data_IF_286077403866
#
_entry.id   IF_286077403866
#
_cell.length_a   1.000
_cell.length_b   1.000
_cell.length_c   1.000
_cell.angle_alpha   90.00
_cell.angle_beta   90.00
_cell.angle_gamma   90.00
#
_symmetry.space_group_name_H-M   'P 1'
#
loop_
_entity.id
_entity.type
_entity.pdbx_description
1 polymer ?
#
# COMPACT_ATOMS: atom_id res chain seq x y z
N UNK A 1 -61.59 -5.95 -48.41
CA UNK A 1 -61.20 -5.41 -47.56
C UNK A 1 -60.65 -6.06 -46.69
N UNK A 2 -59.26 -6.10 -46.45
CA UNK A 2 -58.23 -6.85 -45.75
C UNK A 2 -56.93 -6.43 -45.85
N UNK A 3 -56.56 -5.38 -45.59
CA UNK A 3 -54.93 -5.40 -45.53
C UNK A 3 -54.53 -4.03 -44.83
N UNK A 4 -55.71 -3.41 -43.78
CA UNK A 4 -55.24 -2.18 -43.07
C UNK A 4 -55.45 -2.49 -41.67
N UNK A 5 -54.91 -3.31 -41.45
CA UNK A 5 -54.49 -4.19 -39.66
C UNK A 5 -52.91 -4.38 -39.50
N UNK A 6 -52.31 -4.97 -40.83
CA UNK A 6 -50.62 -5.09 -40.30
C UNK A 6 -49.71 -4.20 -40.26
N UNK A 7 -50.32 -3.16 -41.09
CA UNK A 7 -49.33 -1.92 -41.39
C UNK A 7 -48.98 -1.09 -39.93
N UNK A 8 -50.19 -0.43 -39.27
CA UNK A 8 -50.43 0.03 -37.67
C UNK A 8 -49.58 -0.77 -37.00
N UNK A 9 -49.31 -2.28 -36.45
CA UNK A 9 -48.79 -2.87 -35.55
C UNK A 9 -47.42 -3.00 -36.08
N UNK A 10 -46.55 -3.06 -37.66
CA UNK A 10 -45.19 -3.04 -37.83
C UNK A 10 -44.87 -1.44 -37.31
N UNK A 11 -45.91 -0.52 -37.77
CA UNK A 11 -45.56 1.04 -37.53
C UNK A 11 -44.28 1.09 -35.88
N UNK A 12 -45.97 0.57 -34.64
CA UNK A 12 -45.64 0.59 -33.45
C UNK A 12 -44.51 -0.09 -33.09
N UNK A 13 -44.12 -1.44 -33.34
CA UNK A 13 -43.26 -2.24 -33.07
C UNK A 13 -41.78 -1.66 -33.63
N UNK A 14 -41.94 -1.06 -35.21
CA UNK A 14 -40.77 -0.18 -35.27
C UNK A 14 -40.69 0.71 -34.33
N UNK A 15 -41.34 1.69 -33.98
CA UNK A 15 -41.10 2.46 -33.13
C UNK A 15 -40.44 2.35 -31.96
N UNK A 16 -41.31 1.09 -31.29
CA UNK A 16 -40.98 0.55 -29.57
C UNK A 16 -39.28 0.45 -29.86
N UNK A 17 -38.81 -0.20 -30.95
CA UNK A 17 -37.71 -0.87 -31.10
C UNK A 17 -36.68 0.38 -31.05
N UNK A 18 -37.00 1.39 -32.53
CA UNK A 18 -36.31 2.76 -31.97
C UNK A 18 -36.19 3.52 -30.90
N UNK A 19 -37.34 3.41 -30.25
CA UNK A 19 -37.52 4.26 -28.62
C UNK A 19 -36.68 3.53 -27.74
N UNK A 20 -36.27 2.17 -27.80
CA UNK A 20 -35.77 1.07 -27.20
C UNK A 20 -34.35 1.43 -27.57
N UNK A 21 -33.62 1.37 -28.67
CA UNK A 21 -32.44 1.87 -29.06
C UNK A 21 -32.01 2.91 -28.82
N UNK A 22 -32.53 4.15 -28.86
CA UNK A 22 -32.23 5.53 -28.67
C UNK A 22 -32.24 5.76 -27.23
N UNK A 23 -33.22 5.12 -26.10
CA UNK A 23 -32.80 4.87 -24.58
C UNK A 23 -31.23 4.22 -24.51
N UNK A 24 -31.21 3.20 -25.16
CA UNK A 24 -29.76 2.16 -24.86
C UNK A 24 -28.75 3.13 -25.52
N UNK A 25 -28.77 3.86 -26.55
CA UNK A 25 -28.13 4.88 -26.84
C UNK A 25 -27.75 5.87 -25.91
N UNK A 26 -28.80 6.21 -25.15
CA UNK A 26 -28.90 7.87 -24.36
C UNK A 26 -28.08 7.24 -22.89
N UNK A 27 -28.45 5.49 -22.17
CA UNK A 27 -27.36 5.26 -21.46
C UNK A 27 -26.13 4.38 -22.03
N UNK A 28 -26.03 4.39 -22.87
CA UNK A 28 -24.81 3.06 -23.06
C UNK A 28 -23.56 4.83 -23.70
N UNK A 29 -23.92 5.33 -24.24
CA UNK A 29 -22.77 6.48 -24.74
C UNK A 29 -22.03 7.27 -24.06
N UNK A 30 -22.94 7.66 -22.38
CA UNK A 30 -22.26 7.97 -21.62
C UNK A 30 -21.39 6.83 -20.95
N UNK A 31 -21.89 5.85 -20.98
CA UNK A 31 -20.87 4.78 -20.02
C UNK A 31 -19.57 4.60 -21.29
N UNK A 32 -19.55 4.84 -22.09
CA UNK A 32 -18.54 3.97 -23.07
C UNK A 32 -17.83 5.83 -22.98
N UNK A 33 -18.42 7.08 -23.05
CA UNK A 33 -17.18 7.70 -23.27
C UNK A 33 -16.51 7.76 -21.33
N UNK A 34 -17.29 7.61 -20.54
CA UNK A 34 -16.96 7.27 -19.17
C UNK A 34 -15.94 6.29 -18.98
N UNK A 35 -16.45 5.08 -20.01
CA UNK A 35 -15.33 3.84 -19.97
C UNK A 35 -13.81 4.11 -21.07
N UNK A 36 -13.75 5.27 -22.02
CA UNK A 36 -12.72 5.92 -22.56
C UNK A 36 -12.34 6.48 -22.09
N UNK A 37 -12.62 7.58 -21.39
CA UNK A 37 -12.18 8.66 -20.14
C UNK A 37 -11.63 7.84 -18.99
N UNK A 38 -11.92 6.54 -19.05
CA UNK A 38 -11.23 6.01 -17.59
C UNK A 38 -9.87 5.13 -18.28
N UNK A 39 -10.19 4.52 -19.37
CA UNK A 39 -9.23 3.66 -20.11
C UNK A 39 -8.46 4.95 -20.78
N UNK A 40 -8.32 6.26 -20.75
CA UNK A 40 -7.24 7.20 -20.73
C UNK A 40 -6.62 7.23 -19.66
N UNK A 41 -7.08 7.67 -18.38
CA UNK A 41 -6.23 7.84 -17.46
C UNK A 41 -5.99 6.36 -16.85
N UNK A 42 -6.53 5.33 -16.69
CA UNK A 42 -5.83 4.18 -16.72
C UNK A 42 -5.55 2.30 -17.73
N UNK A 43 -4.39 2.27 -17.93
CA UNK A 43 -4.06 2.01 -19.29
C UNK A 43 -4.16 0.22 -18.60
N UNK A 44 -4.17 -0.10 -17.68
CA UNK A 44 -3.44 -1.13 -17.25
C UNK A 44 -4.47 -2.44 -17.16
N UNK A 45 -4.41 -3.87 -17.41
CA UNK A 45 -4.77 -4.82 -17.28
C UNK A 45 -5.74 -5.19 -16.38
N UNK A 46 -5.32 -4.99 -15.07
CA UNK A 46 -5.97 -4.99 -13.76
C UNK A 46 -7.00 -3.88 -13.93
N UNK A 47 -7.17 -3.00 -14.19
CA UNK A 47 -8.06 -1.89 -14.37
C UNK A 47 -9.26 -3.16 -14.68
N UNK A 48 -9.27 -3.51 -16.30
CA UNK A 48 -10.50 -4.11 -16.70
C UNK A 48 -10.85 -5.06 -15.64
N UNK A 49 -10.08 -5.76 -14.66
CA UNK A 49 -10.84 -7.00 -13.75
C UNK A 49 -11.66 -6.20 -12.50
N UNK A 50 -10.78 -4.95 -12.09
CA UNK A 50 -11.66 -4.37 -11.03
C UNK A 50 -12.88 -3.72 -11.80
N UNK A 51 -13.26 -3.42 -13.30
CA UNK A 51 -14.24 -2.52 -13.16
C UNK A 51 -15.89 -4.33 -13.60
N UNK A 52 -15.23 -5.29 -13.75
CA UNK A 52 -16.00 -6.37 -13.82
C UNK A 52 -16.29 -6.62 -12.17
N UNK A 53 -15.56 -6.28 -11.25
CA UNK A 53 -16.53 -6.06 -9.51
C UNK A 53 -17.23 -4.92 -9.53
N UNK A 54 -16.90 -3.79 -9.88
CA UNK A 54 -17.87 -2.50 -10.03
C UNK A 54 -19.19 -2.67 -10.38
N UNK A 55 -18.96 -3.16 -11.55
CA UNK A 55 -20.25 -3.92 -12.45
C UNK A 55 -20.77 -4.69 -11.66
N UNK A 56 -20.66 -5.82 -11.05
CA UNK A 56 -21.48 -6.37 -9.99
C UNK A 56 -22.00 -5.99 -8.95
N UNK A 57 -20.93 -4.99 -8.25
CA UNK A 57 -21.46 -4.13 -7.40
C UNK A 57 -22.53 -2.97 -7.84
N UNK A 58 -22.98 -2.47 -8.72
CA UNK A 58 -23.75 -1.67 -9.26
C UNK A 58 -25.26 -2.92 -9.47
N UNK A 59 -24.94 -3.76 -9.85
CA UNK A 59 -25.92 -4.81 -10.17
C UNK A 59 -26.50 -5.58 -8.63
N UNK A 60 -25.50 -4.91 -7.32
CA UNK A 60 -25.82 -5.74 -6.38
C UNK A 60 -25.50 -7.33 -5.94
N UNK A 61 -24.61 -7.89 -6.96
CA UNK A 61 -24.28 -9.22 -7.07
C UNK A 61 -22.50 -9.34 -6.32
N UNK A 62 -22.67 -8.33 -5.14
CA UNK A 62 -20.71 -7.97 -4.52
C UNK A 62 -20.55 -9.40 -3.51
N UNK A 63 -19.88 -9.86 -3.20
CA UNK A 63 -19.67 -10.89 -1.91
C UNK A 63 -19.84 -10.45 -0.49
N UNK A 64 -21.06 -11.15 -0.21
CA UNK A 64 -22.10 -11.20 1.30
C UNK A 64 -21.14 -11.31 2.53
N UNK A 65 -21.33 -10.92 3.76
CA UNK A 65 -20.86 -11.61 4.86
C UNK A 65 -20.96 -13.10 4.96
N UNK A 66 -22.01 -13.76 4.30
CA UNK A 66 -21.72 -15.54 4.33
C UNK A 66 -20.31 -15.84 3.71
N UNK A 67 -20.01 -15.11 2.59
CA UNK A 67 -18.76 -15.61 1.99
C UNK A 67 -17.40 -15.35 2.97
N UNK A 68 -17.83 -14.36 3.43
CA UNK A 68 -16.69 -13.42 4.89
C UNK A 68 -16.61 -14.89 5.82
N UNK A 69 -17.75 -14.75 6.25
CA UNK A 69 -17.91 -16.28 7.06
C UNK A 69 -17.14 -17.50 6.72
N UNK A 70 -17.67 -17.87 5.27
CA UNK A 70 -17.13 -19.12 4.59
C UNK A 70 -15.54 -19.30 4.73
N UNK A 71 -14.67 -17.90 4.29
CA UNK A 71 -13.35 -17.61 4.01
C UNK A 71 -12.90 -17.53 5.03
N UNK A 72 -13.39 -17.40 6.55
CA UNK A 72 -12.54 -17.44 8.00
C UNK A 72 -12.90 -18.66 8.33
N UNK A 73 -14.17 -19.47 8.13
CA UNK A 73 -14.35 -20.57 8.86
C UNK A 73 -15.11 -20.14 9.81
N UNK A 74 -15.87 -19.23 9.83
CA UNK A 74 -16.75 -18.45 11.18
C UNK A 74 -18.11 -18.42 11.06
N UNK A 75 -19.10 -18.30 11.48
CA UNK A 75 -20.44 -18.03 11.50
C UNK A 75 -20.55 -16.19 11.25
N UNK A 76 -21.40 -15.81 10.57
CA UNK A 76 -21.14 -14.16 10.72
C UNK A 76 -21.37 -13.89 11.78
N UNK A 77 -22.41 -14.30 13.10
CA UNK A 77 -23.06 -14.34 14.58
C UNK A 77 -21.43 -13.97 15.07
N UNK A 78 -20.71 -14.92 14.66
CA UNK A 78 -19.53 -15.12 15.24
C UNK A 78 -18.55 -14.31 15.51
N UNK A 79 -18.67 -13.36 14.16
CA UNK A 79 -17.81 -12.64 13.52
C UNK A 79 -18.79 -11.23 14.18
N UNK A 80 -19.75 -10.80 14.32
CA UNK A 80 -20.55 -10.07 15.00
C UNK A 80 -20.42 -9.54 16.09
N UNK A 81 -19.99 -10.79 16.69
CA UNK A 81 -19.79 -10.47 18.00
C UNK A 81 -18.65 -10.48 18.52
N UNK A 82 -17.72 -10.61 18.24
CA UNK A 82 -16.33 -10.70 18.70
C UNK A 82 -15.66 -9.25 19.39
N UNK A 83 -15.78 -8.58 20.56
CA UNK A 83 -15.25 -7.75 21.06
C UNK A 83 -14.53 -6.49 20.55
N UNK A 84 -14.40 -5.47 19.85
CA UNK A 84 -13.49 -4.70 19.27
C UNK A 84 -12.72 -3.74 20.08
N UNK A 85 -11.79 -4.48 21.28
CA UNK A 85 -10.85 -3.62 21.99
C UNK A 85 -9.84 -3.52 21.61
N UNK A 86 -9.67 -2.17 22.37
CA UNK A 86 -7.79 -1.76 21.54
C UNK A 86 -7.32 -1.02 23.04
N UNK A 87 -5.76 -2.01 23.34
CA UNK A 87 -5.45 -1.57 24.23
C UNK A 87 -4.23 -0.45 23.63
N UNK A 88 -4.21 0.70 24.28
CA UNK A 88 -3.17 1.77 24.06
C UNK A 88 -1.56 1.65 24.55
N UNK A 89 -0.31 1.70 24.03
CA UNK A 89 0.59 1.45 24.74
C UNK A 89 1.98 2.71 23.94
N UNK A 90 2.34 2.95 24.84
CA UNK A 90 3.68 3.98 24.27
C UNK A 90 4.78 3.47 24.32
N UNK A 91 5.72 3.69 22.96
CA UNK A 91 6.84 3.35 22.56
C UNK A 91 7.69 4.50 22.83
N UNK A 92 8.87 4.50 22.96
CA UNK A 92 9.86 6.41 22.47
C UNK A 92 10.18 5.67 21.26
N UNK A 93 10.07 7.14 20.25
CA UNK A 93 10.41 7.19 18.98
C UNK A 93 11.91 7.58 19.14
N UNK A 94 12.93 7.07 17.92
CA UNK A 94 13.90 7.50 18.13
C UNK A 94 14.47 8.99 18.51
N UNK A 95 13.49 9.70 17.92
CA UNK A 95 13.68 11.14 17.97
C UNK A 95 13.01 12.04 19.67
N UNK A 96 13.15 10.78 20.28
CA UNK A 96 12.86 11.28 21.93
C UNK A 96 11.28 11.19 22.03
N UNK A 97 10.07 11.60 20.88
CA UNK A 97 8.46 11.86 20.83
C UNK A 97 7.96 10.13 21.35
N UNK A 98 6.99 9.94 21.69
CA UNK A 98 6.25 9.06 22.12
C UNK A 98 5.41 8.33 20.62
N UNK A 99 5.14 6.97 20.43
CA UNK A 99 4.56 6.44 19.27
C UNK A 99 3.33 5.18 19.72
N UNK A 100 2.51 5.98 19.51
CA UNK A 100 1.34 5.18 20.42
C UNK A 100 0.70 3.58 19.28
N UNK A 101 0.83 2.95 20.01
CA UNK A 101 0.30 1.81 19.24
C UNK A 101 -0.68 1.00 20.26
N UNK A 102 -1.92 0.61 19.38
CA UNK A 102 -3.14 0.54 19.44
C UNK A 102 -3.40 -0.93 19.19
N UNK A 103 -3.34 -2.03 20.10
CA UNK A 103 -2.84 -3.45 20.57
C UNK A 103 -4.29 -4.01 20.41
N UNK A 104 -5.11 -4.59 19.22
CA UNK A 104 -6.26 -5.22 19.71
C UNK A 104 -5.85 -6.10 20.54
N UNK A 105 -7.50 -6.71 21.51
CA UNK A 105 -7.77 -7.98 22.26
C UNK A 105 -7.28 -9.18 21.70
N UNK A 106 -7.01 -10.22 21.82
CA UNK A 106 -6.77 -11.54 21.62
C UNK A 106 -7.15 -11.72 20.55
N UNK A 107 -9.09 -11.96 21.08
CA UNK A 107 -9.80 -12.25 20.46
C UNK A 107 -9.95 -11.45 18.57
N UNK A 108 -10.06 -9.85 18.53
CA UNK A 108 -10.06 -9.31 17.68
C UNK A 108 -8.42 -10.06 16.88
N UNK A 109 -7.91 -10.12 17.30
CA UNK A 109 -6.11 -10.21 16.56
C UNK A 109 -6.31 -11.54 16.53
N UNK A 110 -7.00 -12.42 16.61
CA UNK A 110 -6.94 -13.75 16.17
C UNK A 110 -7.73 -13.68 14.80
N UNK A 111 -9.24 -12.85 14.84
CA UNK A 111 -10.06 -12.85 13.57
C UNK A 111 -9.47 -11.91 12.28
N UNK A 112 -8.54 -10.82 12.81
CA UNK A 112 -7.46 -9.84 11.97
C UNK A 112 -6.69 -10.79 11.22
N UNK A 113 -6.09 -12.21 12.39
CA UNK A 113 -5.36 -12.74 11.63
C UNK A 113 -5.89 -13.86 10.60
N UNK A 114 -7.13 -14.47 11.05
CA UNK A 114 -7.44 -15.03 9.86
C UNK A 114 -8.19 -13.91 8.79
N UNK A 115 -8.19 -13.02 8.87
CA UNK A 115 -8.89 -12.15 7.47
C UNK A 115 -7.60 -11.84 7.02
N UNK A 116 -6.34 -11.62 7.37
CA UNK A 116 -4.94 -11.31 6.51
C UNK A 116 -5.20 -12.58 5.69
N UNK A 117 -4.68 -14.02 6.52
CA UNK A 117 -4.51 -15.44 5.41
C UNK A 117 -5.13 -15.59 4.87
N UNK A 118 -6.58 -15.67 5.13
CA UNK A 118 -7.77 -16.19 4.65
C UNK A 118 -8.31 -15.13 3.20
N UNK A 119 -8.03 -13.87 3.34
CA UNK A 119 -8.48 -13.01 2.44
C UNK A 119 -7.15 -12.17 1.73
N UNK A 120 -6.61 -11.02 2.81
CA UNK A 120 -5.47 -9.71 2.30
C UNK A 120 -4.12 -10.51 1.60
N UNK A 121 -3.49 -11.93 2.50
CA UNK A 121 -2.32 -12.38 1.77
C UNK A 121 -2.50 -12.63 0.52
N UNK A 122 -3.88 -12.90 -0.38
CA UNK A 122 -4.11 -13.33 -1.74
C UNK A 122 -4.22 -12.47 -2.52
N UNK A 123 -4.24 -11.39 -1.87
CA UNK A 123 -4.51 -9.88 -2.92
C UNK A 123 -2.92 -9.57 -3.14
N UNK A 124 -2.75 -8.84 -4.22
CA UNK A 124 -1.61 -8.33 -4.87
C UNK A 124 -1.32 -6.72 -4.65
N UNK A 125 -0.25 -6.43 -3.97
CA UNK A 125 0.12 -5.21 -3.82
C UNK A 125 1.07 -4.13 -4.77
N UNK A 126 1.26 -3.06 -4.86
CA UNK A 126 1.97 -2.45 -5.36
C UNK A 126 3.53 -2.94 -6.29
N UNK A 127 4.08 -3.82 -6.84
CA UNK A 127 5.70 -3.79 -6.98
C UNK A 127 6.76 -2.70 -6.13
N UNK A 128 6.29 -1.90 -5.95
CA UNK A 128 6.84 -0.56 -5.25
C UNK A 128 6.95 -0.07 -3.88
N UNK A 129 5.95 -1.16 -3.14
CA UNK A 129 5.59 -1.01 -2.12
C UNK A 129 6.33 -2.03 -1.15
N UNK A 130 7.52 -2.09 -0.88
CA UNK A 130 8.15 -2.81 -0.22
C UNK A 130 8.34 -2.99 1.12
N UNK A 131 7.73 -2.08 2.22
CA UNK A 131 7.53 -2.61 3.45
C UNK A 131 6.52 -3.54 3.75
N UNK A 132 6.35 -4.34 4.48
CA UNK A 132 5.67 -5.36 5.10
C UNK A 132 5.16 -6.39 4.38
N UNK A 133 5.54 -6.53 3.08
CA UNK A 133 5.77 -7.57 1.95
C UNK A 133 6.91 -8.78 2.51
N UNK A 134 6.19 -9.89 2.13
CA UNK A 134 6.84 -11.21 2.39
C UNK A 134 7.64 -11.26 1.17
N UNK A 135 9.15 -11.81 1.24
CA UNK A 135 10.45 -11.87 0.89
C UNK A 135 10.75 -10.56 0.47
N UNK A 136 10.67 -9.89 1.12
CA UNK A 136 10.78 -7.97 1.17
C UNK A 136 11.89 -7.61 2.51
N UNK A 137 13.14 -7.12 1.95
CA UNK A 137 13.78 -6.66 3.45
C UNK A 137 14.57 -5.22 3.28
N UNK A 138 14.43 -4.19 4.07
CA UNK A 138 15.46 -3.23 4.09
C UNK A 138 17.06 -3.73 3.06
N UNK A 139 17.30 -4.43 2.92
CA UNK A 139 18.21 -4.78 2.20
C UNK A 139 17.58 -4.70 0.84
N UNK A 140 16.82 -4.99 0.33
CA UNK A 140 16.32 -5.22 -1.06
C UNK A 140 15.82 -4.11 -1.63
N UNK A 141 14.75 -3.04 -0.42
CA UNK A 141 14.42 -1.76 -1.17
C UNK A 141 16.06 -0.65 -1.00
N UNK A 142 17.11 -1.05 -0.16
CA UNK A 142 18.40 -0.38 -0.19
C UNK A 142 19.03 -0.42 -1.74
N UNK A 143 19.19 -1.67 -2.00
CA UNK A 143 19.31 -2.34 -3.33
C UNK A 143 19.19 -1.55 -4.37
N UNK A 144 17.90 -0.92 -4.41
CA UNK A 144 16.86 -0.67 -5.56
C UNK A 144 17.77 0.58 -6.05
N UNK A 145 18.97 1.22 -4.93
CA UNK A 145 18.98 2.58 -5.06
C UNK A 145 20.26 2.92 -4.75
N UNK A 146 21.13 1.83 -5.27
CA UNK A 146 22.64 1.94 -5.05
C UNK A 146 23.51 2.74 -6.31
N UNK A 147 23.80 3.09 -6.10
CA UNK A 147 25.15 3.87 -7.48
C UNK A 147 23.91 5.17 -8.13
N UNK A 148 23.45 5.81 -7.26
CA UNK A 148 22.70 6.85 -7.04
C UNK A 148 22.87 7.95 -7.43
N UNK A 149 23.24 8.73 -8.73
CA UNK A 149 23.64 10.41 -8.52
C UNK A 149 23.50 11.54 -7.03
N UNK A 150 21.80 11.17 -7.07
CA UNK A 150 20.69 11.73 -6.12
C UNK A 150 19.66 10.51 -5.27
N UNK A 151 19.22 10.25 -4.58
CA UNK A 151 18.62 9.89 -3.62
C UNK A 151 17.70 10.38 -2.71
N UNK A 152 16.37 10.49 -3.12
CA UNK A 152 15.57 11.73 -2.35
C UNK A 152 14.76 10.87 -1.39
N UNK A 153 14.21 11.12 -0.22
CA UNK A 153 13.77 10.70 0.65
C UNK A 153 12.84 11.47 1.07
N UNK A 154 11.44 10.92 1.27
CA UNK A 154 9.90 11.69 1.87
C UNK A 154 9.44 10.85 2.99
N UNK A 155 8.85 11.11 3.87
CA UNK A 155 8.35 10.67 4.74
C UNK A 155 6.48 11.05 4.74
N UNK A 156 5.61 10.16 4.77
CA UNK A 156 4.66 10.42 5.02
C UNK A 156 4.30 10.78 6.42
N UNK A 157 3.49 11.78 6.96
CA UNK A 157 2.87 12.32 8.25
C UNK A 157 1.38 11.44 8.70
N UNK A 158 2.43 10.69 9.86
CA UNK A 158 0.80 9.88 10.44
C UNK A 158 0.06 8.45 9.76
N UNK A 159 0.99 8.26 8.69
CA UNK A 159 1.03 7.32 7.68
C UNK A 159 -0.61 6.23 8.17
N UNK A 160 -0.25 5.69 9.08
CA UNK A 160 -1.63 4.36 9.60
C UNK A 160 -3.06 5.16 9.97
N UNK A 161 -2.71 6.56 10.68
CA UNK A 161 -4.34 7.23 10.91
C UNK A 161 -4.56 7.81 9.67
N UNK A 162 -3.46 8.21 9.11
CA UNK A 162 -4.22 8.75 7.69
C UNK A 162 -5.02 8.16 6.49
N UNK A 163 -5.17 6.60 7.02
CA UNK A 163 -5.62 5.39 6.25
C UNK A 163 -7.38 5.23 7.27
N UNK A 164 -8.55 6.00 6.88
CA UNK A 164 -9.46 6.14 7.14
C UNK A 164 -10.64 4.69 6.95
N UNK A 165 -11.41 4.59 7.74
CA UNK A 165 -12.25 3.14 7.91
C UNK A 165 -12.85 3.65 6.17
N UNK A 166 -13.75 4.80 6.10
CA UNK A 166 -14.57 4.95 4.40
C UNK A 166 -12.83 4.94 3.43
N UNK A 167 -11.92 4.92 3.60
CA UNK A 167 -10.68 4.55 2.52
C UNK A 167 -10.98 3.03 2.25
N UNK A 168 -11.15 2.28 3.92
CA UNK A 168 -11.14 0.91 3.73
C UNK A 168 -12.28 0.04 3.35
N UNK A 169 -13.19 0.64 3.72
CA UNK A 169 -14.58 0.26 3.38
C UNK A 169 -14.53 0.62 1.78
N UNK A 170 -14.22 1.56 1.14
CA UNK A 170 -14.27 1.68 -0.32
C UNK A 170 -13.42 1.16 -1.09
N UNK A 171 -11.98 0.57 -0.55
CA UNK A 171 -11.54 -0.50 -1.15
C UNK A 171 -12.01 -1.77 -1.27
N UNK A 172 -12.37 -2.16 0.23
CA UNK A 172 -13.40 -3.36 -0.02
C UNK A 172 -14.27 -3.69 -1.13
N UNK A 173 -14.86 -2.40 -1.20
CA UNK A 173 -16.15 -2.50 -2.41
C UNK A 173 -15.71 -2.46 -3.68
N UNK A 174 -14.44 -2.13 -4.11
CA UNK A 174 -13.84 -2.05 -5.36
C UNK A 174 -13.73 -3.63 -5.63
N UNK A 175 -12.82 -4.04 -4.93
CA UNK A 175 -12.48 -5.16 -4.99
C UNK A 175 -14.02 -6.21 -5.01
N UNK A 176 -14.64 -5.62 -4.78
CA UNK A 176 -16.28 -6.82 -5.12
C UNK A 176 -16.90 -7.10 -3.80
N UNK A 177 -16.85 -6.76 -2.98
CA UNK A 177 -17.75 -6.96 -1.71
C UNK A 177 -18.77 -5.59 -1.69
N UNK A 178 -19.76 -6.49 -0.97
CA UNK A 178 -20.98 -5.71 -0.63
C UNK A 178 -20.68 -4.30 0.17
N UNK A 179 -21.55 -3.62 -0.01
CA UNK A 179 -21.87 -2.29 0.88
C UNK A 179 -21.60 -3.11 2.36
N UNK A 180 -22.62 -4.17 2.64
CA UNK A 180 -22.32 -4.59 4.53
C UNK A 180 -21.39 -5.39 4.76
N UNK A 181 -21.03 -6.01 4.03
CA UNK A 181 -19.48 -7.04 4.07
C UNK A 181 -18.74 -6.64 3.82
N UNK A 182 -18.37 -4.93 3.15
CA UNK A 182 -17.37 -3.79 3.01
C UNK A 182 -16.94 -2.69 4.47
N UNK A 183 -18.33 -2.61 5.00
CA UNK A 183 -18.65 -1.92 6.17
C UNK A 183 -18.18 -3.09 7.04
N UNK A 184 -18.38 -3.99 7.48
CA UNK A 184 -17.88 -5.07 8.57
C UNK A 184 -16.51 -4.94 8.57
N UNK A 185 -15.82 -5.42 7.26
CA UNK A 185 -14.25 -5.74 6.61
C UNK A 185 -13.56 -4.20 7.56
N UNK A 186 -14.31 -3.41 6.93
CA UNK A 186 -13.64 -2.06 7.27
C UNK A 186 -13.71 -1.89 9.31
N UNK A 187 -15.02 -1.93 10.26
CA UNK A 187 -15.07 -1.89 11.37
C UNK A 187 -13.96 -3.08 11.97
N UNK A 188 -13.75 -4.12 11.70
CA UNK A 188 -13.11 -5.34 12.22
C UNK A 188 -11.45 -4.91 11.91
N UNK A 189 -11.19 -3.95 11.11
CA UNK A 189 -9.51 -3.78 10.48
C UNK A 189 -9.02 -2.50 11.37
N UNK A 190 -10.49 -1.65 11.42
CA UNK A 190 -10.20 0.10 12.13
C UNK A 190 -10.56 0.12 13.60
N UNK A 191 -9.87 1.10 14.08
CA UNK A 191 -10.22 1.88 15.81
C UNK A 191 -10.11 3.13 15.50
N UNK A 192 -11.58 3.71 15.80
CA UNK A 192 -11.41 5.08 16.13
C UNK A 192 -11.45 5.46 14.43
N UNK A 193 -11.81 4.82 13.68
CA UNK A 193 -12.34 5.37 12.51
C UNK A 193 -11.17 5.63 11.28
N UNK A 194 -9.84 4.58 12.05
CA UNK A 194 -9.12 4.45 11.21
C UNK A 194 -7.76 3.86 11.24
N UNK A 195 -6.74 3.44 10.57
CA UNK A 195 -6.35 2.30 10.27
C UNK A 195 -4.95 2.08 11.88
N UNK A 196 -4.96 1.27 12.78
CA UNK A 196 -4.04 1.42 13.90
C UNK A 196 -3.07 1.01 13.98
N UNK A 197 -2.30 1.56 14.65
CA UNK A 197 -0.71 0.87 14.29
C UNK A 197 -0.85 0.03 15.68
N UNK A 198 -0.45 -1.46 14.89
CA UNK A 198 -0.82 -2.96 16.15
C UNK A 198 -1.72 -3.54 15.90
N UNK A 199 -2.35 -3.22 14.93
CA UNK A 199 -3.17 -4.84 14.56
C UNK A 199 -2.76 -5.07 13.23
N UNK A 200 -2.44 -6.99 13.09
CA UNK A 200 -2.58 -7.57 12.19
C UNK A 200 -2.77 -7.30 10.89
N UNK A 201 -3.34 -6.78 10.30
CA UNK A 201 -4.33 -6.50 9.26
C UNK A 201 -3.79 -5.39 8.43
N UNK A 202 -3.36 -4.44 9.52
CA UNK A 202 -3.02 -3.01 9.06
C UNK A 202 -1.99 -2.82 8.17
N UNK A 203 -0.34 -3.63 7.83
CA UNK A 203 0.16 -3.22 7.31
C UNK A 203 0.24 -3.69 5.47
N UNK A 204 -0.51 -5.11 5.70
CA UNK A 204 -0.90 -5.39 4.67
C UNK A 204 -1.99 -4.48 3.92
N UNK A 205 -2.91 -3.99 4.47
CA UNK A 205 -3.67 -3.21 4.48
C UNK A 205 -3.45 -1.48 3.66
N UNK A 206 -2.40 -0.94 4.31
CA UNK A 206 -1.62 0.29 4.28
C UNK A 206 -1.38 -0.02 2.70
N UNK A 207 -0.91 -1.03 2.05
CA UNK A 207 0.22 -1.55 1.19
C UNK A 207 -1.23 -1.30 -0.32
N UNK A 208 -2.00 -2.49 0.11
CA UNK A 208 -3.39 -2.86 -0.98
C UNK A 208 -4.38 -1.49 -1.15
N UNK A 209 -4.54 -0.38 -0.30
CA UNK A 209 -4.68 0.53 -0.33
C UNK A 209 -4.31 2.02 -1.47
N UNK A 210 -2.91 1.66 -1.11
CA UNK A 210 -2.38 2.58 -1.48
C UNK A 210 -1.65 2.37 -3.12
N UNK A 211 -2.56 1.26 -3.97
CA UNK A 211 -1.97 0.76 -5.34
C UNK A 211 -1.83 2.28 -6.11
N UNK A 212 -2.98 2.64 -5.95
CA UNK A 212 -2.88 3.88 -7.10
C UNK A 212 -1.75 5.02 -6.88
N UNK A 213 -1.64 5.07 -5.79
CA UNK A 213 -1.02 6.20 -5.20
C UNK A 213 0.67 6.03 -5.90
N UNK A 214 1.08 4.36 -5.41
CA UNK A 214 2.21 4.09 -5.88
C UNK A 214 2.47 4.10 -7.34
N UNK A 215 1.30 3.71 -8.01
CA UNK A 215 1.08 3.20 -9.45
C UNK A 215 1.64 4.88 -10.27
N UNK A 216 0.88 5.86 -9.48
CA UNK A 216 0.86 7.41 -10.04
C UNK A 216 2.24 8.05 -9.92
N UNK A 217 2.88 7.79 -8.69
CA UNK A 217 4.37 8.03 -8.10
C UNK A 217 5.32 7.50 -8.74
N UNK A 218 5.12 6.12 -9.23
CA UNK A 218 6.29 4.98 -10.26
C UNK A 218 6.16 5.97 -11.82
N UNK A 219 5.16 5.80 -12.09
CA UNK A 219 5.05 6.40 -13.52
C UNK A 219 5.59 7.75 -13.56
N UNK A 220 5.81 9.31 -12.75
CA UNK A 220 5.91 9.99 -12.54
C UNK A 220 7.52 10.27 -12.44
N UNK A 221 8.46 8.83 -11.53
CA UNK A 221 9.62 9.01 -11.42
C UNK A 221 9.99 8.28 -12.75
N UNK A 222 9.20 7.29 -13.30
CA UNK A 222 9.90 6.31 -14.29
C UNK A 222 9.89 7.32 -15.81
N UNK A 223 9.36 8.52 -15.88
CA UNK A 223 8.70 9.27 -17.10
C UNK A 223 10.74 9.90 -17.00
N UNK A 224 11.64 9.80 -15.79
CA UNK A 224 12.63 11.19 -15.66
C UNK A 224 13.64 9.69 -15.41
N UNK A 225 13.17 8.26 -15.74
CA UNK A 225 14.20 6.98 -15.78
C UNK A 225 14.72 7.39 -14.21
N UNK A 226 13.56 7.53 -13.21
CA UNK A 226 14.26 7.45 -11.92
C UNK A 226 13.97 5.94 -11.20
N UNK A 227 14.28 5.70 -9.88
CA UNK A 227 13.43 4.52 -9.43
C UNK A 227 12.93 5.17 -8.16
N UNK A 228 11.52 4.42 -8.04
CA UNK A 228 10.85 4.32 -6.78
C UNK A 228 10.69 3.68 -6.05
N UNK A 229 10.23 3.51 -4.50
CA UNK A 229 9.84 2.51 -3.98
C UNK A 229 9.09 3.19 -2.19
N UNK A 230 8.28 2.29 -1.57
CA UNK A 230 8.16 2.88 -0.33
C UNK A 230 7.80 1.74 0.47
N UNK A 231 9.06 2.35 1.52
CA UNK A 231 8.77 1.35 2.65
C UNK A 231 8.02 1.71 3.75
N UNK A 232 6.70 1.56 4.00
CA UNK A 232 5.39 1.73 4.97
C UNK A 232 5.73 3.58 4.35
N UNK A 233 5.86 4.21 5.56
CA UNK A 233 5.72 5.79 5.22
C UNK A 233 6.61 6.51 4.40
N UNK A 234 8.01 5.54 4.64
CA UNK A 234 9.36 6.18 3.61
C UNK A 234 9.16 5.85 2.21
N UNK A 235 9.28 7.30 1.51
CA UNK A 235 9.16 7.27 -0.34
C UNK A 235 10.65 7.46 -0.19
N UNK A 236 11.23 6.22 -0.33
CA UNK A 236 12.33 6.58 -1.75
C UNK A 236 12.25 6.91 -2.91
N UNK A 237 13.11 7.93 -3.57
CA UNK A 237 12.97 7.80 -5.32
C UNK A 237 14.39 8.27 -4.95
N UNK A 238 14.79 7.86 -6.82
CA UNK A 238 16.31 8.03 -6.88
C UNK A 238 16.42 8.04 -8.68
N UNK A 239 18.34 9.08 -9.01
CA UNK A 239 17.70 9.40 -9.96
C UNK A 239 19.44 8.72 -10.63
N UNK A 240 20.06 8.22 -11.46
CA UNK A 240 21.08 8.24 -12.02
C UNK A 240 21.93 9.03 -12.40
N UNK A 241 21.21 10.41 -12.62
CA UNK A 241 21.68 11.58 -13.23
C UNK A 241 21.05 12.58 -11.98
N UNK A 242 21.52 13.54 -11.45
CA UNK A 242 21.37 14.55 -10.86
C UNK A 242 21.05 15.83 -11.79
N UNK A 243 20.06 16.07 -12.29
CA UNK A 243 19.08 17.23 -12.82
C UNK A 243 18.33 18.08 -11.91
N UNK A 244 18.66 18.95 -11.34
CA UNK A 244 18.20 20.20 -10.02
C UNK A 244 16.56 20.21 -10.39
N UNK A 245 16.05 20.31 -11.46
CA UNK A 245 14.98 21.13 -11.91
C UNK A 245 14.14 19.75 -11.87
N UNK A 246 14.34 18.44 -12.39
CA UNK A 246 13.52 16.91 -12.87
C UNK A 246 13.59 17.11 -10.95
N UNK A 247 14.40 16.78 -9.79
CA UNK A 247 14.33 16.58 -8.41
C UNK A 247 13.33 17.19 -7.81
N UNK A 248 12.68 18.74 -8.31
CA UNK A 248 12.32 19.64 -7.46
C UNK A 248 11.02 19.45 -7.99
N UNK A 249 10.62 19.01 -9.71
CA UNK A 249 9.47 18.58 -10.19
C UNK A 249 8.84 17.49 -10.06
N UNK A 250 9.89 16.48 -9.71
CA UNK A 250 9.35 15.09 -9.04
C UNK A 250 8.20 15.68 -7.53
N UNK A 251 9.60 15.79 -6.47
CA UNK A 251 8.98 16.07 -5.41
C UNK A 251 7.78 17.11 -5.14
N UNK A 252 7.46 17.81 -6.28
CA UNK A 252 6.20 18.42 -6.44
C UNK A 252 5.26 17.53 -6.70
N UNK A 253 5.25 16.85 -8.23
CA UNK A 253 4.46 16.06 -8.34
C UNK A 253 4.06 15.11 -7.23
N UNK A 254 4.91 14.51 -6.71
CA UNK A 254 5.08 13.54 -4.93
C UNK A 254 3.65 14.05 -4.31
N UNK A 255 3.67 15.42 -3.96
CA UNK A 255 3.46 16.20 -3.05
C UNK A 255 1.97 16.04 -3.54
N UNK A 256 1.68 16.33 -4.54
CA UNK A 256 0.06 16.73 -5.18
C UNK A 256 -0.38 15.51 -5.49
N UNK A 257 0.19 13.99 -5.86
CA UNK A 257 -0.20 13.11 -5.57
C UNK A 257 -0.22 12.87 -3.67
N UNK A 258 0.14 12.73 -3.22
CA UNK A 258 -0.16 12.39 -1.74
C UNK A 258 -1.25 12.66 -1.29
N UNK A 259 -1.29 14.61 -1.31
CA UNK A 259 -2.07 15.02 -0.99
C UNK A 259 -3.29 14.64 -1.69
N UNK A 260 -3.83 14.65 -2.89
CA UNK A 260 -4.93 13.92 -3.87
C UNK A 260 -5.48 12.29 -2.77
N UNK A 261 -4.74 11.99 -2.61
CA UNK A 261 -4.91 10.55 -1.71
C UNK A 261 -4.72 10.50 -0.44
N UNK A 262 -5.45 12.11 0.38
CA UNK A 262 -5.16 11.75 1.64
C UNK A 262 -3.88 12.38 2.65
N UNK A 263 -2.85 12.55 2.01
CA UNK A 263 -1.74 12.14 2.97
C UNK A 263 -0.95 13.65 2.52
N UNK A 264 -0.51 13.94 3.87
CA UNK A 264 0.67 15.04 4.16
C UNK A 264 2.09 14.73 4.40
N UNK A 265 2.93 15.34 3.66
CA UNK A 265 4.60 14.70 3.72
C UNK A 265 4.95 15.44 4.83
N UNK A 266 6.19 14.75 5.16
CA UNK A 266 7.06 15.45 6.71
C UNK A 266 8.26 16.44 6.23
N UNK A 267 7.82 17.60 6.07
CA UNK A 267 8.46 18.40 5.68
C UNK A 267 10.20 18.53 6.19
N UNK A 268 9.98 18.17 7.45
CA UNK A 268 11.57 18.48 7.98
C UNK A 268 12.08 16.97 7.45
N UNK A 269 11.67 15.88 7.26
CA UNK A 269 12.11 14.73 7.11
C UNK A 269 12.29 14.21 5.47
N UNK A 270 12.28 15.48 4.67
CA UNK A 270 12.52 15.30 3.39
C UNK A 270 14.06 15.67 3.19
N UNK A 271 14.54 14.49 2.37
CA UNK A 271 15.74 15.14 2.33
C UNK A 271 16.13 14.67 0.63
N UNK A 272 16.85 15.44 0.16
CA UNK A 272 17.95 15.40 -0.96
C UNK A 272 18.95 14.86 -0.76
N UNK A 273 19.53 13.54 -1.12
CA UNK A 273 21.27 13.28 -0.81
C UNK A 273 21.57 13.01 -2.14
N UNK A 274 22.60 14.05 -2.65
CA UNK A 274 23.68 13.68 -3.79
C UNK A 274 24.62 12.59 -3.22
N UNK A 275 25.11 12.20 -4.73
CA UNK A 275 26.52 11.24 -4.31
C UNK A 275 27.34 11.79 -3.67
N UNK A 276 28.11 12.83 -3.37
CA UNK A 276 29.29 13.40 -2.54
C UNK A 276 28.94 13.09 -1.30
N UNK A 277 27.38 12.84 -0.65
CA UNK A 277 27.24 12.54 0.60
C UNK A 277 26.42 11.44 0.58
N UNK A 278 26.82 11.30 2.01
CA UNK A 278 26.27 9.85 2.47
C UNK A 278 24.78 9.23 2.47
N UNK A 279 24.24 8.78 0.81
CA UNK A 279 23.03 8.33 0.76
C UNK A 279 22.53 7.36 1.79
N UNK A 280 21.35 7.31 2.39
CA UNK A 280 20.60 6.33 3.42
C UNK A 280 19.51 5.82 2.87
N UNK A 281 19.32 5.11 2.38
CA UNK A 281 17.91 4.15 2.37
C UNK A 281 17.23 3.03 3.45
N UNK A 282 16.24 3.11 4.14
CA UNK A 282 16.20 2.52 5.26
C UNK A 282 17.00 2.00 6.22
N UNK A 283 17.67 3.13 6.55
CA UNK A 283 18.88 3.09 7.68
C UNK A 283 20.38 2.22 6.78
N UNK A 284 20.73 1.78 5.68
CA UNK A 284 21.45 1.47 4.87
C UNK A 284 22.31 2.69 4.09
N UNK A 285 23.55 2.64 3.92
CA UNK A 285 24.52 3.54 3.34
C UNK A 285 24.04 3.01 1.52
N UNK A 286 23.79 3.75 0.42
CA UNK A 286 23.40 2.91 -1.00
C UNK A 286 24.54 3.66 -1.83
N UNK A 287 25.48 4.30 -1.20
CA UNK A 287 26.50 5.24 -2.65
C UNK A 287 27.17 4.08 -3.25
N UNK A 288 27.51 3.08 -3.24
CA UNK A 288 27.99 2.16 -4.32
C UNK A 288 27.44 0.79 -3.98
N UNK A 289 27.10 0.34 -2.80
CA UNK A 289 26.58 -0.86 -2.08
C UNK A 289 25.71 -1.02 -1.03
N UNK A 290 24.90 -1.73 -1.00
CA UNK A 290 24.29 -1.32 0.76
C UNK A 290 25.24 -2.28 1.73
N UNK A 291 25.20 -1.08 2.26
CA UNK A 291 26.43 -1.21 3.30
C UNK A 291 25.28 -0.75 5.32
N UNK A 292 25.83 -1.31 6.02
CA UNK A 292 25.82 -0.58 7.70
C UNK A 292 26.49 0.75 7.23
N UNK A 293 25.68 1.88 7.95
CA UNK A 293 26.60 2.85 8.51
C UNK A 293 27.69 2.81 8.95
N UNK A 294 29.12 3.56 8.89
CA UNK A 294 30.64 3.11 8.93
C UNK A 294 30.47 3.90 10.71
N UNK A 295 29.74 4.32 11.35
CA UNK A 295 29.71 4.55 12.51
C UNK A 295 29.21 3.69 13.69
N UNK A 296 27.71 2.81 12.88
CA UNK A 296 27.49 1.78 13.53
C UNK A 296 28.12 0.19 13.15
N UNK A 297 28.98 0.21 12.01
CA UNK A 297 29.74 -0.98 11.83
C UNK A 297 31.04 -0.66 12.39
N UNK A 298 31.25 0.34 13.48
CA UNK A 298 32.95 0.86 14.57
C UNK A 298 32.06 0.34 15.68
N UNK A 299 31.30 0.51 15.78
CA UNK A 299 30.42 0.34 17.20
C UNK A 299 30.40 -1.04 17.33
N UNK A 300 29.94 -1.78 16.57
CA UNK A 300 29.16 -3.02 16.40
C UNK A 300 30.82 -4.07 16.92
N UNK A 301 32.10 -3.58 15.86
CA UNK A 301 33.76 -4.13 16.43
C UNK A 301 33.84 -3.98 17.20
N UNK A 302 34.03 -3.15 17.90
CA UNK A 302 34.07 -2.32 19.79
C UNK A 302 33.03 -3.59 20.50
N UNK A 303 32.37 -3.62 19.91
CA UNK A 303 31.05 -4.18 21.14
C UNK A 303 31.93 -5.83 21.32
N UNK A 304 32.50 -6.37 19.63
CA UNK A 304 32.55 -7.79 19.94
C UNK A 304 33.71 -7.66 20.34
N UNK A 305 35.01 -7.34 20.15
CA UNK A 305 36.17 -7.13 20.80
C UNK A 305 36.16 -7.14 21.74
N UNK A 306 35.23 -5.99 22.73
CA UNK A 306 35.21 -6.38 24.11
C UNK A 306 34.87 -7.12 24.85
N UNK A 307 33.76 -8.03 23.95
CA UNK A 307 32.89 -9.33 24.53
C UNK A 307 34.05 -10.70 24.27
N UNK A 308 34.64 -10.22 23.45
CA UNK A 308 35.85 -11.42 22.85
C UNK A 308 37.23 -11.68 24.18
N UNK A 309 37.71 -9.82 24.62
CA UNK A 309 38.89 -9.54 25.74
C UNK A 309 38.65 -9.56 26.67
N UNK A 310 37.08 -8.99 27.38
CA UNK A 310 36.85 -8.71 28.67
C UNK A 310 35.51 -9.41 29.34
N UNK A 311 35.04 -10.22 27.94
CA UNK A 311 33.67 -10.60 28.49
C UNK A 311 32.33 -10.13 28.99
N UNK A 312 32.50 -8.81 28.60
CA UNK A 312 31.73 -7.62 28.93
C UNK A 312 30.64 -7.17 27.63
N UNK A 313 29.59 -7.39 27.31
CA UNK A 313 29.15 -6.52 26.43
C UNK A 313 28.52 -5.66 26.99
N UNK A 314 28.10 -4.42 26.32
CA UNK A 314 26.69 -3.31 26.37
C UNK A 314 25.55 -3.40 25.99
N UNK A 315 25.69 -4.68 25.17
CA UNK A 315 24.53 -5.24 24.68
C UNK A 315 24.02 -6.64 25.45
N UNK A 316 22.37 -7.02 24.99
CA UNK A 316 22.01 -8.05 25.63
C UNK A 316 22.96 -8.96 24.15
N UNK A 317 22.40 -10.53 24.92
CA UNK A 317 22.85 -11.30 23.68
C UNK A 317 22.12 -11.26 22.19
N UNK A 318 20.69 -11.18 22.84
CA UNK A 318 19.47 -10.96 21.42
C UNK A 318 19.56 -9.50 21.24
N UNK A 319 19.99 -8.73 21.47
CA UNK A 319 20.63 -7.48 20.74
C UNK A 319 22.13 -7.70 19.95
N UNK A 320 22.91 -8.13 20.26
CA UNK A 320 24.04 -8.61 19.73
C UNK A 320 24.09 -9.83 18.48
N UNK A 321 22.88 -10.69 18.60
CA UNK A 321 22.22 -11.63 17.53
C UNK A 321 21.55 -11.23 16.25
N UNK A 322 20.38 -9.80 16.82
CA UNK A 322 19.55 -9.05 16.24
C UNK A 322 20.52 -8.52 15.18
N UNK A 323 21.42 -7.90 15.53
CA UNK A 323 22.99 -7.38 14.31
C UNK A 323 23.65 -8.29 14.11
N UNK A 324 24.23 -9.23 13.99
CA UNK A 324 24.86 -10.30 13.02
C UNK A 324 23.62 -10.74 12.21
N UNK A 325 22.45 -11.10 12.51
CA UNK A 325 21.42 -11.83 11.92
C UNK A 325 21.38 -10.34 10.81
N UNK A 326 21.17 -8.27 10.98
CA UNK A 326 21.27 -7.53 10.44
C UNK A 326 22.30 -7.59 9.48
N UNK A 327 23.64 -8.37 9.90
CA UNK A 327 25.05 -8.34 8.85
C UNK A 327 24.90 -9.34 8.17
N UNK A 328 24.56 -10.37 8.13
CA UNK A 328 24.50 -11.50 7.49
C UNK A 328 22.84 -11.44 6.74
N UNK A 329 21.98 -10.65 6.59
CA UNK A 329 21.44 -10.66 5.42
C UNK A 329 21.68 -9.38 4.74
N UNK A 330 22.05 -8.47 4.99
CA UNK A 330 22.79 -7.62 3.90
C UNK A 330 24.04 -8.59 3.05
N UNK A 331 24.64 -9.03 3.93
CA UNK A 331 25.71 -10.02 3.38
C UNK A 331 25.30 -10.70 1.86
N UNK A 332 23.93 -11.49 2.32
CA UNK A 332 23.53 -12.72 1.48
C UNK A 332 22.57 -11.93 0.48
N UNK A 333 22.10 -11.01 0.81
CA UNK A 333 21.20 -10.27 0.13
C UNK A 333 21.43 -9.77 -0.89
N UNK A 334 22.27 -9.07 -0.79
CA UNK A 334 23.24 -7.93 -1.85
C UNK A 334 24.40 -8.46 -2.57
N UNK A 335 24.91 -9.39 -2.17
CA UNK A 335 25.71 -10.56 -3.10
C UNK A 335 24.84 -10.24 -4.50
N UNK A 336 26.25 -10.32 -5.63
CA UNK A 336 25.93 -10.45 -7.18
C UNK A 336 25.17 -12.20 -7.43
N UNK A 337 24.24 -12.41 -7.58
CA UNK A 337 24.24 -13.78 -7.80
C UNK A 337 25.12 -14.15 -9.07
N UNK A 338 25.98 -15.19 -8.75
CA UNK A 338 27.00 -15.97 -9.67
C UNK A 338 26.57 -16.28 -10.80
#
# INVERSE_FOLDING_TARGET
MGNFGRKRNADIFTWLVLCLLAIILIFAFPIFILIELINCFFPDRLAKKRYRHVFRHICGMGLKSDELARRLGMTVEQIQATPQDYTTRKIPKRSGDQRELNIPNEQLKSLQRCILKGLLSKLKTHPAAMGFEEGYSIAHNAMLHTQQAVVIKMDIKDFFPSITAATIEFYFREIGWNKRAAFLLSELCTHAYQLPQGAPTSPKLSNLVNYMMDYQIEQAVKHYHGTYTRYADDITISFPKDYPKHVRGIMQKVRCITKFHGYELNHKKTHILRQHQQQRVTGLVVNDKVNLPREKRRWLRAVEHRLQTQGKASLTQEQLDGYKALQQMIASQTQPKA
#
